data_IF_945080744263
#
_entry.id   IF_945080744263
#
_cell.length_a   1.000
_cell.length_b   1.000
_cell.length_c   1.000
_cell.angle_alpha   90.00
_cell.angle_beta   90.00
_cell.angle_gamma   90.00
#
_symmetry.space_group_name_H-M   'P 1'
#
loop_
_entity.id
_entity.type
_entity.pdbx_description
1 polymer ?
#
# COMPACT_ATOMS: atom_id res chain seq x y z
N UNK A 1 12.27 -70.05 18.87
CA UNK A 1 10.77 -69.58 18.16
C UNK A 1 11.13 -68.50 17.25
N UNK A 2 10.85 -68.53 16.31
CA UNK A 2 9.44 -68.97 15.16
C UNK A 2 8.47 -68.29 15.05
N UNK A 3 7.54 -67.85 14.30
CA UNK A 3 6.27 -67.57 14.44
C UNK A 3 6.65 -65.35 14.11
N UNK A 4 6.36 -64.71 13.16
CA UNK A 4 5.46 -64.36 11.72
C UNK A 4 3.75 -64.08 12.14
N UNK A 5 3.45 -63.19 11.18
CA UNK A 5 2.54 -62.77 10.60
C UNK A 5 0.97 -63.77 10.52
N UNK A 6 -0.21 -62.95 10.07
CA UNK A 6 -0.63 -61.87 9.55
C UNK A 6 -2.13 -61.05 10.23
N UNK A 7 -2.65 -59.95 9.39
CA UNK A 7 -3.77 -59.65 9.00
C UNK A 7 -4.40 -59.15 10.37
N UNK A 8 -6.02 -58.40 10.35
CA UNK A 8 -6.94 -58.08 9.27
C UNK A 8 -7.34 -56.73 9.93
N UNK A 9 -8.20 -56.22 9.40
CA UNK A 9 -9.37 -56.20 7.94
C UNK A 9 -10.19 -54.80 7.34
N UNK A 10 -10.69 -54.81 6.91
CA UNK A 10 -11.86 -53.96 6.48
C UNK A 10 -11.24 -51.95 5.99
N UNK A 11 -12.33 -51.48 5.14
CA UNK A 11 -13.18 -51.81 4.21
C UNK A 11 -13.75 -50.44 3.51
N UNK A 12 -14.65 -50.23 2.43
CA UNK A 12 -14.91 -49.29 1.90
C UNK A 12 -14.31 -48.56 0.47
N UNK A 13 -14.27 -48.95 -0.60
CA UNK A 13 -15.63 -48.92 -1.38
C UNK A 13 -16.38 -47.60 -1.93
N UNK A 14 -16.63 -47.05 -2.89
CA UNK A 14 -18.01 -46.20 -3.35
C UNK A 14 -17.49 -44.96 -4.10
N UNK A 15 -17.22 -45.03 -5.23
CA UNK A 15 -17.16 -44.15 -6.23
C UNK A 15 -17.06 -43.80 -7.95
N UNK A 16 -18.06 -44.22 -8.03
CA UNK A 16 -17.93 -44.68 -9.29
C UNK A 16 -18.31 -43.39 -10.45
N UNK A 17 -17.93 -43.67 -11.23
CA UNK A 17 -17.85 -41.99 -13.20
C UNK A 17 -18.97 -42.83 -13.66
N UNK A 18 -20.14 -42.03 -14.32
CA UNK A 18 -20.48 -41.94 -15.62
C UNK A 18 -20.91 -40.15 -16.34
N UNK A 19 -20.71 -40.12 -17.21
CA UNK A 19 -20.52 -40.51 -18.92
C UNK A 19 -21.28 -39.59 -19.51
N UNK A 20 -20.88 -39.73 -20.75
CA UNK A 20 -21.06 -38.36 -21.62
C UNK A 20 -22.26 -38.76 -22.83
N UNK A 21 -23.33 -38.07 -23.31
CA UNK A 21 -23.98 -37.60 -24.45
C UNK A 21 -24.84 -36.67 -24.23
N UNK A 22 -25.27 -35.36 -24.64
CA UNK A 22 -25.66 -35.24 -26.20
C UNK A 22 -27.57 -35.10 -26.00
N UNK A 23 -27.92 -34.39 -27.17
CA UNK A 23 -27.35 -33.89 -28.42
C UNK A 23 -29.06 -33.12 -28.95
N UNK A 24 -28.91 -31.79 -29.96
CA UNK A 24 -30.22 -31.93 -30.85
C UNK A 24 -31.00 -30.59 -29.82
N UNK A 25 -31.84 -29.80 -30.38
CA UNK A 25 -31.91 -29.33 -31.72
C UNK A 25 -33.38 -28.27 -31.73
N UNK A 26 -33.13 -27.18 -32.56
CA UNK A 26 -34.48 -26.82 -33.01
C UNK A 26 -34.77 -25.17 -32.11
N UNK A 27 -35.33 -24.09 -32.11
CA UNK A 27 -36.15 -23.97 -33.18
C UNK A 27 -36.03 -22.31 -33.93
N UNK A 28 -36.14 -22.03 -35.25
CA UNK A 28 -35.98 -20.80 -36.00
C UNK A 28 -37.63 -19.96 -36.14
N UNK A 29 -37.46 -18.65 -35.88
CA UNK A 29 -38.64 -17.77 -36.91
C UNK A 29 -37.75 -16.22 -36.71
N UNK A 30 -38.83 -16.09 -38.54
CA UNK A 30 -38.04 -14.68 -39.06
C UNK A 30 -39.37 -14.05 -39.41
N UNK A 31 -39.03 -12.23 -39.05
CA UNK A 31 -39.97 -11.32 -39.08
C UNK A 31 -39.48 -10.37 -39.93
N UNK A 32 -39.65 -9.73 -41.10
CA UNK A 32 -39.51 -8.45 -41.78
C UNK A 32 -40.40 -7.79 -42.19
N UNK A 33 -41.11 -7.44 -43.18
CA UNK A 33 -39.98 -6.00 -43.19
C UNK A 33 -40.43 -5.14 -43.07
N UNK A 34 -39.45 -3.63 -43.47
CA UNK A 34 -39.89 -2.37 -44.24
C UNK A 34 -40.24 -1.34 -43.00
N UNK A 35 -40.05 0.12 -43.21
CA UNK A 35 -38.99 0.85 -44.65
C UNK A 35 -39.26 1.95 -44.99
N UNK A 36 -38.07 2.88 -45.12
CA UNK A 36 -37.73 4.26 -45.99
C UNK A 36 -37.74 5.52 -44.89
N UNK A 37 -36.63 6.47 -45.19
CA UNK A 37 -36.45 7.46 -44.53
C UNK A 37 -35.42 8.06 -44.08
N UNK A 38 -34.66 9.05 -45.35
CA UNK A 38 -33.37 9.74 -45.22
C UNK A 38 -33.39 10.97 -44.17
N UNK A 39 -32.29 10.48 -43.48
CA UNK A 39 -31.24 11.82 -43.19
C UNK A 39 -30.64 11.81 -42.68
N UNK A 40 -29.25 12.44 -42.99
CA UNK A 40 -27.60 13.03 -42.90
C UNK A 40 -27.15 12.97 -41.19
N UNK A 41 -26.52 12.15 -40.57
CA UNK A 41 -25.37 12.23 -39.78
C UNK A 41 -25.91 13.19 -38.14
N UNK A 42 -25.18 13.80 -37.17
CA UNK A 42 -24.31 12.70 -36.82
C UNK A 42 -24.63 11.26 -35.96
N UNK A 43 -23.17 10.56 -35.96
CA UNK A 43 -23.17 9.42 -34.79
C UNK A 43 -23.81 9.56 -33.65
N UNK A 44 -24.86 8.94 -32.93
CA UNK A 44 -25.35 9.33 -31.83
C UNK A 44 -23.95 8.92 -30.47
N UNK A 45 -23.91 10.13 -29.52
CA UNK A 45 -23.46 10.24 -28.43
C UNK A 45 -23.81 9.51 -27.38
N UNK A 46 -22.94 8.16 -27.03
CA UNK A 46 -23.33 7.23 -26.25
C UNK A 46 -22.71 8.21 -24.65
N UNK A 47 -24.19 8.09 -24.10
CA UNK A 47 -24.68 8.95 -22.87
C UNK A 47 -23.41 8.37 -21.57
N UNK A 48 -22.72 7.76 -21.56
CA UNK A 48 -21.66 7.25 -20.42
C UNK A 48 -22.31 8.63 -19.40
N UNK A 49 -22.69 8.30 -18.11
CA UNK A 49 -23.48 8.79 -16.72
C UNK A 49 -21.81 9.81 -16.36
N UNK A 50 -22.54 11.27 -16.24
CA UNK A 50 -21.95 12.23 -15.33
C UNK A 50 -20.46 11.99 -15.06
N UNK A 51 -19.65 12.33 -16.22
CA UNK A 51 -17.91 12.08 -16.21
C UNK A 51 -17.80 14.07 -16.05
N UNK A 52 -16.72 14.39 -14.66
CA UNK A 52 -16.48 15.63 -14.94
C UNK A 52 -15.75 16.22 -16.06
N UNK A 53 -15.98 16.93 -17.40
CA UNK A 53 -15.41 17.18 -18.02
C UNK A 53 -14.26 17.87 -18.56
N UNK A 54 -13.19 17.48 -18.65
CA UNK A 54 -11.94 17.52 -18.55
C UNK A 54 -12.28 19.34 -19.21
N UNK A 55 -11.72 20.82 -19.19
CA UNK A 55 -10.68 21.38 -19.34
C UNK A 55 -10.17 21.50 -20.95
N UNK A 56 -10.81 22.59 -21.98
CA UNK A 56 -9.41 21.76 -23.42
C UNK A 56 -8.51 22.40 -23.01
N UNK A 57 -7.65 23.20 -22.62
CA UNK A 57 -6.19 22.89 -22.35
C UNK A 57 -5.62 21.91 -21.74
N UNK A 58 -6.26 21.40 -21.09
CA UNK A 58 -5.85 20.43 -20.24
C UNK A 58 -6.16 19.36 -21.10
N UNK A 59 -7.11 18.75 -21.64
CA UNK A 59 -7.35 18.05 -22.95
C UNK A 59 -6.38 17.93 -23.92
N UNK A 60 -5.83 19.14 -24.60
CA UNK A 60 -5.21 19.77 -25.48
C UNK A 60 -3.38 19.42 -25.36
N UNK A 61 -3.24 19.28 -24.01
CA UNK A 61 -1.62 18.55 -23.36
C UNK A 61 -1.93 17.60 -23.20
N UNK A 62 -2.58 16.86 -22.52
CA UNK A 62 -2.72 15.04 -22.46
C UNK A 62 -2.78 14.22 -23.85
N UNK A 63 -3.52 14.66 -25.23
CA UNK A 63 -3.15 14.47 -26.41
C UNK A 63 -1.97 14.70 -27.20
N UNK A 64 -1.09 15.83 -26.84
CA UNK A 64 0.38 15.89 -26.75
C UNK A 64 1.00 15.49 -26.35
N UNK A 65 0.92 15.10 -25.10
CA UNK A 65 1.98 14.04 -24.41
C UNK A 65 1.95 12.74 -25.26
N UNK A 66 0.22 12.09 -25.25
CA UNK A 66 0.65 11.01 -26.11
C UNK A 66 1.02 11.15 -27.35
N UNK A 67 0.61 12.20 -28.86
CA UNK A 67 1.37 12.31 -29.30
C UNK A 67 2.89 12.65 -29.35
N UNK A 68 3.87 13.00 -28.61
CA UNK A 68 5.18 13.17 -27.83
C UNK A 68 5.87 11.47 -27.29
N UNK A 69 4.28 10.71 -27.34
CA UNK A 69 4.92 9.15 -26.45
C UNK A 69 5.93 9.04 -25.58
N UNK A 70 5.53 10.41 -24.33
CA UNK A 70 5.23 10.13 -23.26
C UNK A 70 4.75 9.50 -22.31
N UNK A 71 3.52 9.15 -22.93
CA UNK A 71 2.58 8.07 -22.10
C UNK A 71 1.74 7.79 -23.19
N UNK A 72 0.56 6.43 -22.64
CA UNK A 72 -0.08 5.99 -23.25
C UNK A 72 -1.25 6.39 -22.93
N UNK A 73 -2.16 6.50 -24.09
CA UNK A 73 -3.89 6.68 -23.44
C UNK A 73 -4.86 5.78 -22.39
N UNK A 74 -3.70 4.77 -21.92
CA UNK A 74 -4.03 3.60 -21.02
C UNK A 74 -3.62 4.23 -19.62
N UNK A 75 -2.30 4.80 -19.57
CA UNK A 75 -1.44 5.46 -18.54
C UNK A 75 -2.62 6.52 -18.06
N UNK A 76 -3.36 7.34 -19.25
CA UNK A 76 -4.16 8.57 -18.50
C UNK A 76 -5.66 8.18 -18.57
N UNK A 77 -5.88 6.88 -17.30
CA UNK A 77 -7.35 5.89 -17.05
C UNK A 77 -7.95 7.28 -16.45
N UNK A 78 -9.17 7.20 -16.45
CA UNK A 78 -10.42 7.83 -16.21
C UNK A 78 -10.46 8.73 -14.94
N UNK A 79 -9.57 7.96 -13.93
CA UNK A 79 -9.43 8.53 -12.61
C UNK A 79 -8.38 9.76 -12.48
N UNK A 80 -7.35 9.54 -13.65
CA UNK A 80 -6.51 10.68 -13.62
C UNK A 80 -7.14 11.41 -14.29
N UNK A 81 -8.32 11.61 -15.43
CA UNK A 81 -8.84 12.35 -15.96
C UNK A 81 -10.25 12.85 -15.14
N UNK A 82 -10.88 12.42 -14.48
CA UNK A 82 -11.28 13.06 -12.89
C UNK A 82 -10.73 13.78 -12.28
N UNK A 83 -9.15 13.15 -11.38
CA UNK A 83 -8.85 13.96 -10.96
C UNK A 83 -7.80 14.76 -11.19
N UNK A 84 -7.92 15.14 -12.79
CA UNK A 84 -7.18 16.36 -13.44
C UNK A 84 -8.60 17.57 -13.68
N UNK A 85 -9.28 16.96 -13.83
CA UNK A 85 -11.03 17.92 -14.06
C UNK A 85 -11.20 18.63 -12.21
N UNK A 86 -10.49 18.06 -11.43
CA UNK A 86 -10.70 19.03 -10.03
C UNK A 86 -10.12 20.18 -9.87
N UNK A 87 -8.80 20.36 -10.95
CA UNK A 87 -8.04 21.46 -11.21
C UNK A 87 -8.65 22.55 -11.67
N UNK A 88 -8.34 23.58 -11.69
CA UNK A 88 -8.43 24.97 -12.13
C UNK A 88 -7.35 24.62 -13.83
N UNK A 89 -7.47 25.47 -14.75
CA UNK A 89 -7.20 24.94 -16.20
C UNK A 89 -5.50 25.07 -16.46
N UNK A 90 -5.04 26.20 -15.69
CA UNK A 90 -3.60 26.72 -15.88
C UNK A 90 -3.01 25.32 -14.75
N UNK A 91 -3.34 24.85 -14.00
CA UNK A 91 -2.68 24.15 -13.49
C UNK A 91 -2.88 22.59 -13.35
N UNK A 92 -3.99 22.42 -14.08
CA UNK A 92 -4.66 20.86 -15.26
C UNK A 92 -2.99 21.26 -15.77
N UNK A 93 -2.65 22.17 -16.54
CA UNK A 93 -1.35 21.85 -17.64
C UNK A 93 -0.49 21.82 -16.95
N UNK A 94 -0.28 22.48 -16.04
CA UNK A 94 1.36 22.52 -14.63
C UNK A 94 1.35 21.18 -14.49
N UNK A 95 0.52 20.68 -14.04
CA UNK A 95 0.46 19.16 -13.96
C UNK A 95 0.65 18.54 -14.52
N UNK A 96 0.61 18.55 -15.84
CA UNK A 96 1.30 17.53 -16.80
C UNK A 96 2.62 17.75 -17.64
N UNK A 97 2.66 19.29 -17.55
CA UNK A 97 4.26 19.97 -18.33
C UNK A 97 5.19 19.35 -16.55
N UNK A 98 4.49 19.49 -15.09
CA UNK A 98 5.91 18.38 -14.57
C UNK A 98 5.97 16.97 -15.03
N UNK A 99 5.07 16.63 -15.14
CA UNK A 99 4.71 15.38 -16.10
C UNK A 99 6.00 14.97 -17.05
N UNK A 100 5.20 15.66 -17.78
CA UNK A 100 6.21 15.47 -19.44
C UNK A 100 8.06 15.83 -19.11
N UNK A 101 8.05 16.85 -18.41
CA UNK A 101 9.56 17.00 -18.10
C UNK A 101 10.37 16.04 -17.17
N UNK A 102 9.78 15.06 -17.06
CA UNK A 102 10.29 14.29 -15.99
C UNK A 102 10.79 12.96 -17.08
N UNK A 103 12.14 12.61 -16.79
CA UNK A 103 12.21 11.22 -17.30
C UNK A 103 11.40 10.14 -17.43
N UNK A 104 10.07 10.21 -18.21
CA UNK A 104 9.02 9.37 -17.94
C UNK A 104 9.53 7.29 -18.74
N UNK A 105 10.85 7.56 -19.22
CA UNK A 105 11.20 6.36 -19.73
C UNK A 105 11.56 5.11 -18.35
N UNK A 106 12.21 5.19 -17.61
CA UNK A 106 12.30 5.16 -16.38
C UNK A 106 11.35 4.66 -15.59
N UNK A 107 9.64 5.20 -15.57
CA UNK A 107 9.16 5.05 -15.08
C UNK A 107 7.75 3.75 -15.36
N UNK A 108 7.88 3.30 -14.82
CA UNK A 108 7.43 1.32 -15.25
C UNK A 108 5.55 1.55 -15.14
N UNK A 109 5.27 2.60 -14.57
CA UNK A 109 4.01 2.73 -14.02
C UNK A 109 3.14 3.84 -13.97
N UNK A 110 3.60 5.36 -15.45
CA UNK A 110 3.48 6.41 -15.57
C UNK A 110 2.25 7.16 -15.13
N UNK A 111 1.00 6.39 -14.69
CA UNK A 111 -0.14 6.44 -14.19
C UNK A 111 0.00 6.86 -12.87
N UNK A 112 0.44 5.82 -12.27
CA UNK A 112 1.33 6.17 -10.77
C UNK A 112 1.68 6.96 -10.40
N UNK A 113 2.66 7.55 -11.29
CA UNK A 113 3.30 8.40 -11.34
C UNK A 113 2.43 10.14 -11.31
N UNK A 114 2.01 10.75 -12.37
CA UNK A 114 0.92 11.33 -12.49
C UNK A 114 0.10 11.29 -11.40
N UNK A 115 -0.47 10.78 -11.02
CA UNK A 115 -1.69 10.07 -9.54
C UNK A 115 -0.48 10.58 -8.10
N UNK A 116 0.88 10.77 -8.22
CA UNK A 116 1.77 11.11 -7.13
C UNK A 116 1.80 12.94 -7.23
N UNK A 117 2.24 13.59 -8.77
CA UNK A 117 1.93 15.10 -9.00
C UNK A 117 1.00 15.74 -8.49
N UNK A 118 -0.50 14.62 -8.92
CA UNK A 118 -1.80 15.22 -8.76
C UNK A 118 -2.07 15.24 -6.86
N UNK A 119 -1.49 14.09 -6.12
CA UNK A 119 -1.41 14.65 -4.83
C UNK A 119 -0.58 15.43 -4.21
N UNK A 120 0.74 16.40 -4.63
CA UNK A 120 1.59 17.33 -4.37
C UNK A 120 0.44 18.83 -4.42
N UNK A 121 -0.05 18.80 -5.28
CA UNK A 121 -0.46 20.04 -5.75
C UNK A 121 -1.87 20.05 -4.85
N UNK A 122 -2.49 19.24 -4.89
CA UNK A 122 -3.70 18.89 -3.79
C UNK A 122 -3.31 19.14 -2.68
N UNK A 123 -2.19 18.64 -2.10
CA UNK A 123 -1.70 19.32 -0.41
C UNK A 123 -1.50 20.78 -0.47
N UNK A 124 -0.67 20.81 -1.39
CA UNK A 124 -0.24 22.64 -1.60
C UNK A 124 -1.10 23.29 -1.66
N UNK A 125 -2.34 23.04 -2.64
CA UNK A 125 -3.87 24.31 -2.37
C UNK A 125 -4.69 24.19 -1.33
N UNK A 126 -4.48 22.79 -0.21
CA UNK A 126 -4.73 23.13 1.00
C UNK A 126 -4.19 23.87 2.46
N UNK A 127 -3.12 24.09 1.98
CA UNK A 127 -2.15 25.13 3.13
C UNK A 127 -1.65 23.97 4.14
N UNK A 128 -1.47 22.81 3.79
CA UNK A 128 -1.73 21.68 4.43
C UNK A 128 0.39 21.40 4.11
N UNK A 129 1.24 21.52 5.10
CA UNK A 129 2.91 21.38 4.56
C UNK A 129 2.73 20.08 4.11
N UNK A 130 3.73 19.78 3.10
CA UNK A 130 3.73 18.81 2.63
C UNK A 130 4.43 17.49 3.12
N UNK A 131 3.27 16.56 3.56
CA UNK A 131 4.07 15.01 4.07
C UNK A 131 5.00 13.98 3.57
N UNK A 132 5.86 14.09 2.74
CA UNK A 132 6.56 13.34 2.78
C UNK A 132 6.63 12.48 1.50
N UNK A 133 6.22 13.44 0.41
CA UNK A 133 6.06 12.71 -1.37
C UNK A 133 7.17 13.26 -1.99
N UNK A 134 7.82 11.57 -2.62
CA UNK A 134 9.40 11.83 -3.29
C UNK A 134 9.36 12.48 -4.34
N UNK A 135 10.27 13.39 -4.98
CA UNK A 135 10.42 13.70 -5.95
C UNK A 135 11.27 14.92 -5.96
N UNK A 136 12.27 14.42 -6.84
CA UNK A 136 13.33 15.39 -7.20
C UNK A 136 13.10 16.66 -7.42
N UNK A 137 14.00 17.62 -6.73
CA UNK A 137 14.60 19.34 -7.26
C UNK A 137 15.99 19.06 -7.50
N UNK A 138 16.41 20.08 -8.49
CA UNK A 138 17.96 20.42 -8.67
C UNK A 138 18.84 20.59 -7.33
N UNK A 139 20.33 20.53 -6.97
CA UNK A 139 21.04 21.12 -6.41
C UNK A 139 20.57 22.56 -6.03
N UNK A 140 20.07 23.18 -5.09
CA UNK A 140 21.09 24.24 -4.28
C UNK A 140 21.10 24.49 -2.96
N UNK A 141 22.15 24.71 -2.12
CA UNK A 141 22.43 24.79 -0.67
C UNK A 141 22.06 25.29 0.40
N UNK A 142 20.61 24.65 1.61
CA UNK A 142 20.01 25.45 2.00
C UNK A 142 19.95 24.91 3.56
N UNK A 143 20.24 25.44 4.37
CA UNK A 143 20.33 24.90 5.83
C UNK A 143 18.72 24.09 6.33
N UNK A 144 18.06 22.87 6.85
CA UNK A 144 16.89 22.45 7.46
C UNK A 144 17.21 21.46 8.11
N UNK A 145 17.96 20.63 8.32
CA UNK A 145 18.21 19.59 9.58
C UNK A 145 18.03 18.99 10.54
N UNK A 146 16.82 19.22 11.15
CA UNK A 146 15.80 18.56 12.17
C UNK A 146 16.18 17.19 12.89
N UNK A 147 17.58 16.40 13.27
CA UNK A 147 17.72 15.49 13.97
C UNK A 147 16.91 14.05 14.07
N UNK A 148 16.91 13.25 12.94
CA UNK A 148 16.91 12.30 12.67
C UNK A 148 17.95 11.46 13.79
N UNK A 149 18.11 10.71 14.49
CA UNK A 149 18.86 9.60 14.79
C UNK A 149 19.96 8.71 14.03
N UNK A 150 20.99 9.41 13.66
CA UNK A 150 21.85 8.36 12.89
C UNK A 150 22.06 7.62 12.22
N UNK A 151 21.31 8.00 10.77
CA UNK A 151 21.81 7.02 9.84
C UNK A 151 23.38 7.05 9.36
N UNK A 152 24.02 6.15 9.96
CA UNK A 152 25.21 5.79 9.40
C UNK A 152 25.74 5.36 8.66
N UNK A 153 26.60 6.00 7.98
CA UNK A 153 27.60 5.99 6.23
C UNK A 153 26.96 4.46 5.41
N UNK A 154 25.88 4.56 4.69
CA UNK A 154 26.34 3.84 3.54
C UNK A 154 25.65 2.01 3.14
N UNK A 155 26.92 1.60 4.35
CA UNK A 155 27.06 0.51 4.21
C UNK A 155 25.81 -0.56 5.10
N UNK A 156 25.75 -1.88 5.24
CA UNK A 156 24.66 -3.15 6.31
C UNK A 156 25.76 -3.14 7.51
N UNK A 157 25.02 -2.73 8.39
CA UNK A 157 25.57 -2.90 10.03
C UNK A 157 25.80 -4.12 10.01
N UNK A 158 27.26 -4.76 10.20
CA UNK A 158 27.61 -5.89 10.02
C UNK A 158 26.92 -7.20 10.84
N UNK A 159 26.36 -6.98 11.56
CA UNK A 159 24.92 -8.24 11.93
C UNK A 159 23.85 -8.38 11.06
N UNK A 160 23.70 -7.47 10.49
CA UNK A 160 22.30 -7.46 9.28
C UNK A 160 23.28 -7.93 8.09
N UNK A 161 24.23 -7.30 7.85
CA UNK A 161 25.01 -8.55 6.47
C UNK A 161 25.17 -9.57 6.99
N UNK A 162 26.10 -10.12 8.16
CA UNK A 162 26.14 -11.26 8.00
C UNK A 162 24.93 -12.84 8.51
N UNK A 163 23.41 -11.46 9.00
CA UNK A 163 22.23 -12.52 8.68
C UNK A 163 22.17 -12.78 7.23
N UNK A 164 22.48 -11.61 6.87
CA UNK A 164 21.76 -11.90 5.00
C UNK A 164 22.73 -12.24 3.78
N UNK A 165 24.18 -12.74 4.63
CA UNK A 165 25.21 -13.69 4.09
C UNK A 165 24.43 -14.83 4.71
N UNK A 166 24.58 -15.38 6.03
CA UNK A 166 24.00 -16.86 5.86
C UNK A 166 22.26 -17.31 5.44
N UNK A 167 21.75 -15.99 4.94
CA UNK A 167 20.91 -16.74 4.24
C UNK A 167 21.10 -16.71 2.40
N UNK A 168 22.17 -16.52 2.54
CA UNK A 168 22.76 -16.79 0.59
C UNK A 168 23.25 -17.92 0.62
N UNK A 169 23.99 -18.40 1.83
CA UNK A 169 24.69 -19.49 2.02
C UNK A 169 23.83 -20.66 2.40
N UNK A 170 22.36 -20.23 3.06
CA UNK A 170 21.43 -21.50 2.87
C UNK A 170 20.90 -21.85 1.40
N UNK A 171 21.34 -21.29 0.20
CA UNK A 171 20.89 -21.42 -1.02
C UNK A 171 19.22 -20.64 -1.36
N UNK A 172 18.39 -20.28 -0.36
CA UNK A 172 16.99 -19.68 -0.83
C UNK A 172 17.07 -18.03 -1.76
N UNK A 173 18.22 -18.05 -1.72
CA UNK A 173 18.42 -16.52 -1.91
C UNK A 173 20.22 -16.51 -2.73
N UNK A 174 19.97 -15.45 -3.84
CA UNK A 174 21.19 -15.74 -4.81
C UNK A 174 21.20 -13.79 -4.41
N UNK A 175 22.70 -13.63 -4.54
CA UNK A 175 23.31 -12.20 -4.29
C UNK A 175 22.51 -10.94 -5.48
N UNK A 176 21.89 -11.83 -6.64
CA UNK A 176 21.11 -10.49 -7.59
C UNK A 176 19.66 -10.99 -7.47
N UNK A 177 19.17 -11.52 -6.16
CA UNK A 177 17.61 -11.78 -6.32
C UNK A 177 16.90 -10.46 -5.62
N UNK A 178 17.75 -9.61 -4.75
CA UNK A 178 17.39 -8.20 -4.20
C UNK A 178 18.46 -7.03 -5.27
N UNK A 179 17.02 -6.56 -5.52
CA UNK A 179 17.80 -4.83 -6.48
C UNK A 179 18.07 -4.08 -5.14
N UNK A 180 18.97 -3.40 -6.19
CA UNK A 180 19.77 -1.81 -5.08
C UNK A 180 18.74 -0.96 -4.59
N UNK A 181 17.74 -0.91 -4.99
CA UNK A 181 16.60 -0.41 -4.26
C UNK A 181 16.02 -1.06 -2.81
N UNK A 182 15.71 -2.69 -3.11
CA UNK A 182 15.63 -3.16 -1.58
C UNK A 182 16.60 -3.19 -0.61
N UNK A 183 18.21 -3.11 -1.12
CA UNK A 183 19.07 -2.97 0.04
C UNK A 183 19.12 -1.70 0.22
N UNK A 184 18.68 -0.28 -0.15
CA UNK A 184 18.65 0.79 0.29
C UNK A 184 17.76 1.00 1.15
N UNK A 185 16.65 0.10 1.16
CA UNK A 185 15.45 0.34 1.94
C UNK A 185 15.51 -0.56 3.25
N UNK A 186 16.98 -1.68 3.11
CA UNK A 186 17.42 -2.23 4.11
C UNK A 186 18.63 -1.23 5.04
N UNK A 187 19.35 -0.91 4.40
CA UNK A 187 19.74 0.60 4.71
C UNK A 187 19.15 1.24 5.98
N UNK A 188 18.48 1.58 5.49
CA UNK A 188 17.37 2.42 5.98
C UNK A 188 16.72 1.87 7.35
N UNK A 189 16.21 1.00 7.62
CA UNK A 189 15.98 0.28 8.40
C UNK A 189 17.14 0.87 9.98
N UNK A 190 16.07 0.61 11.53
CA UNK A 190 16.91 0.17 12.52
C UNK A 190 17.54 -0.86 12.79
N UNK A 191 18.42 -1.49 12.81
CA UNK A 191 19.34 -2.70 12.60
C UNK A 191 18.47 -4.10 13.59
N UNK A 192 17.39 -3.72 14.75
CA UNK A 192 16.64 -4.82 14.97
C UNK A 192 15.40 -4.92 14.48
N UNK A 193 14.48 -4.45 13.41
CA UNK A 193 13.74 -4.30 12.31
C UNK A 193 14.56 -4.73 10.64
N UNK A 194 15.82 -4.38 10.63
CA UNK A 194 16.49 -5.26 9.60
C UNK A 194 16.55 -6.37 9.84
N UNK A 195 16.91 -6.89 11.11
CA UNK A 195 17.77 -8.64 11.73
C UNK A 195 15.68 -9.10 11.10
N UNK A 196 14.77 -8.35 11.50
CA UNK A 196 13.85 -9.12 12.06
C UNK A 196 13.29 -9.45 10.55
N UNK A 197 13.35 -8.02 9.78
CA UNK A 197 12.74 -8.58 8.50
C UNK A 197 13.19 -9.19 7.53
N UNK A 198 14.85 -9.51 7.75
CA UNK A 198 15.72 -10.96 7.14
C UNK A 198 15.46 -12.13 8.00
N UNK A 199 15.07 -12.07 9.26
CA UNK A 199 14.37 -13.58 10.03
C UNK A 199 13.04 -13.63 8.81
N UNK A 200 12.01 -12.58 8.87
CA UNK A 200 10.87 -13.27 7.89
C UNK A 200 10.96 -13.34 6.83
N UNK A 201 12.23 -12.95 6.00
CA UNK A 201 12.62 -13.08 4.78
C UNK A 201 12.91 -15.09 4.18
N UNK A 202 13.83 -15.37 5.34
CA UNK A 202 14.35 -16.37 6.13
C UNK A 202 13.04 -17.76 6.15
N UNK A 203 12.13 -17.46 6.95
CA UNK A 203 10.97 -17.92 7.27
C UNK A 203 10.13 -18.26 5.93
N UNK A 204 10.48 -17.29 5.14
CA UNK A 204 9.05 -17.51 3.94
C UNK A 204 9.60 -18.38 2.52
N UNK A 205 8.49 -19.06 2.34
CA UNK A 205 9.23 -19.98 1.11
C UNK A 205 8.88 -19.26 -0.52
N UNK A 206 10.41 -18.99 -0.72
CA UNK A 206 10.66 -18.21 -1.43
C UNK A 206 10.43 -18.73 -3.03
N UNK A 207 10.04 -19.90 -3.33
CA UNK A 207 9.89 -21.07 -4.56
C UNK A 207 8.63 -20.59 -5.77
N UNK A 208 7.59 -20.00 -4.61
CA UNK A 208 6.51 -19.52 -5.23
C UNK A 208 6.59 -18.07 -5.82
N UNK A 209 7.69 -17.66 -5.24
CA UNK A 209 7.61 -15.86 -5.47
C UNK A 209 8.37 -15.54 -6.56
N UNK A 210 7.79 -15.23 -7.92
CA UNK A 210 7.96 -14.56 -9.08
C UNK A 210 9.33 -13.13 -8.93
N UNK A 211 9.14 -12.77 -7.58
CA UNK A 211 10.05 -11.34 -7.69
C UNK A 211 10.37 -11.38 -5.92
N UNK A 212 11.69 -11.70 -5.85
CA UNK A 212 12.12 -12.19 -4.53
C UNK A 212 12.75 -10.38 -3.90
N UNK A 213 12.92 -9.64 -5.11
CA UNK A 213 12.85 -8.10 -4.22
C UNK A 213 11.82 -7.67 -3.92
N UNK A 214 10.60 -7.77 -4.65
CA UNK A 214 9.45 -7.05 -4.54
C UNK A 214 8.74 -7.91 -2.76
N UNK A 215 9.01 -9.09 -2.91
CA UNK A 215 8.37 -9.27 -2.17
C UNK A 215 9.30 -9.07 -0.68
N UNK A 216 10.46 -8.81 -0.49
CA UNK A 216 11.49 -8.53 0.41
C UNK A 216 10.79 -7.17 0.54
N UNK A 217 10.62 -6.09 -0.54
CA UNK A 217 10.47 -4.95 -0.51
C UNK A 217 9.15 -4.72 0.62
N UNK A 218 8.36 -5.75 0.54
CA UNK A 218 6.75 -5.66 0.50
C UNK A 218 7.26 -5.91 2.45
N UNK A 219 8.11 -6.93 2.48
CA UNK A 219 7.99 -7.05 4.23
C UNK A 219 9.18 -5.68 5.16
N UNK A 220 10.15 -4.85 4.33
CA UNK A 220 10.60 -3.82 4.45
C UNK A 220 9.77 -2.62 4.95
N UNK A 221 8.80 -2.53 3.63
CA UNK A 221 7.75 -2.00 4.06
C UNK A 221 6.81 -2.10 5.10
N UNK A 222 6.50 -2.88 5.42
CA UNK A 222 5.38 -3.18 7.10
C UNK A 222 6.46 -2.91 7.88
N UNK A 223 7.42 -3.45 7.96
CA UNK A 223 8.86 -3.53 9.32
C UNK A 223 8.88 -1.57 9.29
N UNK A 224 9.10 -0.55 8.17
CA UNK A 224 9.43 0.77 8.18
C UNK A 224 7.90 1.54 8.57
N UNK A 225 6.84 0.73 8.13
CA UNK A 225 5.43 1.67 8.83
C UNK A 225 5.55 1.35 10.58
N UNK A 226 6.01 -0.09 10.93
CA UNK A 226 5.91 -0.37 12.76
C UNK A 226 7.26 0.63 12.79
N UNK A 227 7.86 0.65 12.44
CA UNK A 227 9.15 2.08 13.00
C UNK A 227 8.48 3.31 12.95
N UNK A 228 7.88 3.79 12.07
CA UNK A 228 6.74 5.10 12.00
C UNK A 228 5.83 5.24 12.86
N UNK A 229 5.35 4.15 13.51
CA UNK A 229 4.14 4.21 14.51
C UNK A 229 4.78 3.80 16.04
N UNK A 230 6.04 3.03 15.76
CA UNK A 230 6.52 3.36 17.36
C UNK A 230 7.64 3.92 17.73
N UNK A 231 7.74 5.56 16.94
CA UNK A 231 8.41 6.73 16.88
C UNK A 231 7.78 7.70 18.01
N UNK A 232 8.70 8.31 19.12
CA UNK A 232 7.88 9.07 20.13
C UNK A 232 7.37 10.36 19.83
N UNK A 233 8.21 10.82 18.69
CA UNK A 233 7.49 11.72 18.13
C UNK A 233 6.13 12.08 17.16
N UNK A 234 6.15 11.07 16.50
CA UNK A 234 4.96 10.60 15.73
C UNK A 234 3.77 10.07 16.66
N UNK A 235 4.11 9.29 18.02
CA UNK A 235 3.13 8.60 18.93
C UNK A 235 2.38 9.94 19.80
N UNK A 236 3.13 10.83 20.03
CA UNK A 236 2.64 12.16 20.53
C UNK A 236 2.19 13.18 19.56
N UNK A 237 2.38 13.10 18.44
CA UNK A 237 1.43 13.91 17.48
C UNK A 237 -0.24 13.09 17.02
N UNK A 238 -0.20 11.78 17.55
CA UNK A 238 -1.20 11.03 17.41
C UNK A 238 -1.80 11.39 18.74
N UNK A 239 -1.21 11.04 19.97
CA UNK A 239 -1.84 11.20 21.31
C UNK A 239 -2.29 12.55 21.48
N UNK A 240 -2.22 13.72 21.03
CA UNK A 240 -2.61 15.08 21.57
C UNK A 240 -3.81 15.76 19.83
N UNK A 241 -4.01 14.50 19.33
CA UNK A 241 -5.30 14.59 18.68
C UNK A 241 -6.38 14.02 19.53
N UNK A 242 -5.98 13.26 20.48
CA UNK A 242 -7.56 12.60 21.19
C UNK A 242 -8.10 13.47 22.02
N UNK A 243 -9.56 13.45 22.40
CA UNK A 243 -10.64 14.07 23.68
C UNK A 243 -9.67 14.10 24.66
N UNK A 244 -9.78 15.54 25.31
CA UNK A 244 -8.65 15.69 26.50
C UNK A 244 -9.13 14.40 27.78
N UNK A 245 -10.53 14.27 27.83
CA UNK A 245 -10.91 13.50 28.51
C UNK A 245 -10.00 12.08 28.47
N UNK A 246 -9.90 11.48 27.48
CA UNK A 246 -8.95 10.23 27.08
C UNK A 246 -7.84 10.23 27.15
N UNK A 247 -6.97 11.52 26.71
CA UNK A 247 -5.88 11.77 27.15
C UNK A 247 -5.42 11.92 29.23
N UNK A 248 -6.14 12.59 29.59
CA UNK A 248 -5.84 12.42 31.19
C UNK A 248 -6.59 11.22 31.63
N UNK A 249 -7.71 10.48 31.07
CA UNK A 249 -7.77 8.86 31.61
C UNK A 249 -5.87 8.20 31.58
N UNK A 250 -5.98 8.50 30.22
CA UNK A 250 -4.92 7.04 29.78
C UNK A 250 -3.22 7.63 30.50
N UNK A 251 -2.86 8.95 31.03
CA UNK A 251 -1.96 9.77 31.61
C UNK A 251 -2.05 9.26 32.91
N UNK A 252 -2.82 8.77 33.63
CA UNK A 252 -2.95 8.45 35.19
C UNK A 252 -2.71 7.02 34.93
N UNK A 253 -2.22 6.24 33.74
CA UNK A 253 -1.96 4.51 34.20
C UNK A 253 -1.24 4.52 33.20
N UNK A 254 -0.95 4.69 32.18
CA UNK A 254 0.45 5.34 31.34
C UNK A 254 0.99 6.22 30.85
N UNK A 255 2.28 6.46 30.32
CA UNK A 255 2.58 7.88 29.73
C UNK A 255 2.25 7.33 28.23
N UNK A 256 2.36 8.66 27.28
CA UNK A 256 2.27 8.33 25.79
C UNK A 256 2.89 7.68 25.50
N UNK A 257 4.38 7.68 25.70
CA UNK A 257 5.59 7.26 25.08
C UNK A 257 5.16 5.18 25.19
N UNK A 258 4.47 5.39 26.16
CA UNK A 258 4.91 3.52 26.77
C UNK A 258 3.80 2.78 25.49
N UNK A 259 3.03 3.74 24.44
CA UNK A 259 1.96 2.78 23.79
C UNK A 259 2.50 3.36 22.22
N UNK A 260 2.43 2.37 21.62
CA UNK A 260 2.84 2.98 19.93
C UNK A 260 1.39 4.27 19.41
N UNK A 261 1.55 5.13 18.52
CA UNK A 261 1.14 5.75 17.34
C UNK A 261 0.10 5.17 17.02
N UNK A 262 0.05 3.97 16.96
CA UNK A 262 -1.01 2.56 16.15
C UNK A 262 -2.30 2.53 17.30
N UNK A 263 -2.22 2.59 18.61
CA UNK A 263 -3.04 2.58 19.57
C UNK A 263 -3.62 3.89 19.39
N UNK A 264 -3.47 4.96 19.45
CA UNK A 264 -4.03 6.46 19.22
C UNK A 264 -4.54 6.16 18.44
N UNK A 265 -4.28 5.80 16.66
CA UNK A 265 -4.98 5.92 15.68
C UNK A 265 -6.12 4.71 15.50
N UNK A 266 -5.92 3.68 15.76
CA UNK A 266 -6.99 2.71 15.98
C UNK A 266 -8.17 3.56 17.04
N UNK A 267 -7.93 3.99 17.84
CA UNK A 267 -8.45 4.65 19.43
C UNK A 267 -9.68 5.54 18.59
N UNK A 268 -8.96 6.47 17.74
CA UNK A 268 -9.83 7.70 16.93
C UNK A 268 -10.78 7.02 15.99
N UNK A 269 -10.57 5.70 15.38
CA UNK A 269 -10.93 5.42 14.16
C UNK A 269 -12.08 4.47 15.13
N UNK A 270 -12.67 4.37 16.56
CA UNK A 270 -13.71 3.94 17.17
C UNK A 270 -14.92 4.88 16.92
N UNK A 271 -14.93 5.92 17.13
CA UNK A 271 -15.69 6.85 17.22
C UNK A 271 -15.46 7.66 18.71
N UNK A 272 -15.97 8.50 19.95
CA UNK A 272 -16.27 9.07 20.99
C UNK A 272 -16.27 7.99 22.34
N UNK A 273 -17.64 6.87 21.67
CA UNK A 273 -18.37 6.00 22.47
C UNK A 273 -16.99 4.82 23.07
N UNK A 274 -17.05 4.61 21.79
CA UNK A 274 -16.02 3.23 21.76
C UNK A 274 -14.83 3.20 22.03
N UNK A 275 -14.27 4.62 22.08
CA UNK A 275 -12.86 5.02 22.05
C UNK A 275 -12.83 5.34 24.09
N UNK A 276 -14.20 5.81 24.68
CA UNK A 276 -14.15 5.81 25.70
C UNK A 276 -13.90 4.64 26.61
N UNK A 277 -15.06 3.25 25.80
CA UNK A 277 -15.06 2.30 26.36
C UNK A 277 -13.70 1.24 26.41
N UNK A 278 -12.65 1.80 25.25
CA UNK A 278 -11.63 0.99 25.02
C UNK A 278 -10.82 1.44 25.59
N UNK A 279 -10.54 3.31 26.65
CA UNK A 279 -9.82 3.33 27.67
C UNK A 279 -10.22 2.83 29.24
N UNK A 280 -11.77 2.93 29.35
CA UNK A 280 -11.74 2.57 30.67
C UNK A 280 -11.17 1.30 30.96
N UNK A 281 -11.89 0.17 29.81
CA UNK A 281 -11.51 -1.59 30.08
C UNK A 281 -9.57 -1.53 30.09
N UNK A 282 -9.00 -0.18 29.81
CA UNK A 282 -7.82 -0.52 29.43
C UNK A 282 -7.17 0.35 31.01
N UNK A 283 -7.67 1.01 31.50
CA UNK A 283 -7.51 1.77 32.91
C UNK A 283 -7.95 0.45 33.94
N UNK A 284 -8.57 0.10 33.90
CA UNK A 284 -9.49 -0.97 34.74
C UNK A 284 -8.02 -2.90 35.16
N UNK A 285 -7.56 -2.20 33.93
CA UNK A 285 -6.55 -4.09 33.69
C UNK A 285 -5.28 -3.41 34.53
N UNK A 286 -5.11 -4.37 35.29
CA UNK A 286 -3.23 -4.32 35.86
C UNK A 286 -2.71 -4.26 35.10
N UNK A 287 -2.03 -3.33 34.72
CA UNK A 287 -0.97 -3.26 33.44
C UNK A 287 0.73 -3.43 34.28
N UNK A 288 0.71 -3.89 35.40
CA UNK A 288 1.91 -4.51 36.02
C UNK A 288 2.02 -5.81 35.60
N UNK A 289 1.18 -6.81 35.32
CA UNK A 289 1.67 -8.21 34.70
C UNK A 289 1.46 -8.20 33.14
N UNK A 290 1.34 -7.03 32.17
CA UNK A 290 1.35 -6.73 30.84
C UNK A 290 2.70 -6.47 30.14
N UNK A 291 3.08 -7.64 29.59
CA UNK A 291 4.71 -7.69 29.40
C UNK A 291 4.40 -6.95 27.87
N UNK A 292 3.36 -6.50 27.38
CA UNK A 292 3.52 -5.53 26.47
C UNK A 292 2.35 -4.72 26.14
N UNK A 293 2.36 -3.37 26.52
CA UNK A 293 0.79 -2.50 26.95
C UNK A 293 0.41 -2.04 25.23
N UNK A 294 0.89 -1.66 24.53
CA UNK A 294 0.44 -1.40 22.86
C UNK A 294 -0.68 -2.77 22.00
N UNK A 295 0.33 -3.84 22.67
CA UNK A 295 -0.35 -4.92 22.27
C UNK A 295 -1.61 -5.73 22.66
N UNK A 296 -1.40 -5.10 24.29
CA UNK A 296 -2.57 -5.59 24.97
C UNK A 296 -4.10 -4.40 24.65
N UNK A 297 -3.81 -3.03 24.80
CA UNK A 297 -4.46 -1.95 24.46
C UNK A 297 -5.30 -2.46 22.97
N UNK A 298 -4.20 -2.53 22.01
CA UNK A 298 -4.71 -3.25 20.27
C UNK A 298 -5.66 -4.06 20.42
N UNK A 299 -5.51 -5.05 21.38
CA UNK A 299 -6.07 -6.07 22.05
C UNK A 299 -7.52 -5.74 21.94
N UNK A 300 -7.55 -4.91 23.43
CA UNK A 300 -9.14 -4.37 23.59
C UNK A 300 -9.57 -3.36 22.88
N UNK A 301 -8.93 -2.78 22.07
CA UNK A 301 -9.45 -1.12 20.66
C UNK A 301 -10.40 -2.71 19.56
N UNK A 302 -9.74 -3.83 19.68
CA UNK A 302 -9.99 -4.79 18.34
C UNK A 302 -11.60 -5.51 18.73
N UNK A 303 -11.86 -5.73 19.93
CA UNK A 303 -12.96 -6.62 20.49
C UNK A 303 -14.23 -5.15 20.70
N UNK A 304 -14.13 -3.82 19.98
CA UNK A 304 -15.08 -3.21 20.62
C UNK A 304 -15.49 -2.49 19.39
N UNK A 305 -14.38 -2.98 18.26
CA UNK A 305 -14.88 -2.83 16.47
C UNK A 305 -15.54 -3.90 16.01
#
# INVERSE_FOLDING_TARGET
>A
AKYANPAAAEGGEGGAGAAVEGKDGDDGQAGAPGGGGEQQQPQGVVQGQDGNQLKPKVLEKMEALIAAGKCTREDLDHKIRDSLADFDEDKGVEILDNFGDANTDTIRNKAAFIAAIIRRYRSEARGVPPVGGIGMMPHSEGAGSAAAPAAINGELVQSVNARLESIYESGKLQRGDLDDRCMEQLKALPEHLALEALQKLNEANLSTINSKSGFFVGILRRFREQAVMSDPNTTNSVFARLPPMLQGQLERVIKSSDLDAKCYHELLMLGERGAADAVDKFCEANLRDIRNPTAFFLGIIKRIK
#
